data_IF_840829985063
#
_entry.id   IF_840829985063
#
_cell.length_a   1.000
_cell.length_b   1.000
_cell.length_c   1.000
_cell.angle_alpha   90.00
_cell.angle_beta   90.00
_cell.angle_gamma   90.00
#
_symmetry.space_group_name_H-M   'P 1'
#
loop_
_entity.id
_entity.type
_entity.pdbx_description
1 polymer ?
#
# COMPACT_ATOMS: atom_id res chain seq x y z
N UNK A 1 8.90 22.21 -27.88
CA UNK A 1 8.33 23.10 -27.05
C UNK A 1 9.76 23.46 -26.26
N UNK A 2 10.11 24.42 -25.22
CA UNK A 2 11.29 24.70 -24.10
C UNK A 2 11.05 24.04 -23.04
N UNK A 3 12.39 23.83 -22.35
CA UNK A 3 12.11 22.90 -21.07
C UNK A 3 11.90 23.92 -19.92
N UNK A 4 10.84 23.56 -19.07
CA UNK A 4 10.31 24.09 -17.89
C UNK A 4 10.32 23.27 -16.55
N UNK A 5 11.45 23.83 -16.36
CA UNK A 5 11.56 23.61 -14.52
C UNK A 5 10.23 24.55 -13.49
N UNK A 6 9.36 23.77 -12.71
CA UNK A 6 8.78 24.00 -11.93
C UNK A 6 9.43 23.80 -10.45
N UNK A 7 9.16 24.88 -9.11
CA UNK A 7 9.72 24.38 -8.20
C UNK A 7 8.57 24.86 -7.09
N UNK A 8 8.47 24.12 -6.33
CA UNK A 8 7.76 24.57 -4.89
C UNK A 8 8.40 24.14 -3.62
N UNK A 9 8.62 25.18 -2.78
CA UNK A 9 8.89 24.94 -1.27
C UNK A 9 8.25 25.03 -0.55
N UNK A 10 7.78 24.48 0.28
CA UNK A 10 6.97 25.14 1.58
C UNK A 10 7.73 24.74 2.98
N UNK A 11 7.56 25.66 3.61
CA UNK A 11 8.63 26.05 4.86
C UNK A 11 7.34 26.34 6.31
N UNK A 12 6.68 25.37 6.63
CA UNK A 12 5.91 25.07 7.89
C UNK A 12 6.10 25.14 8.80
N UNK A 13 6.39 26.15 10.17
CA UNK A 13 6.25 26.11 11.45
C UNK A 13 4.90 25.44 11.89
N UNK A 14 4.48 24.22 13.03
CA UNK A 14 3.47 23.93 13.27
C UNK A 14 3.89 23.62 14.88
N UNK A 15 2.24 24.03 15.17
CA UNK A 15 2.37 23.52 17.53
C UNK A 15 1.26 22.80 17.06
N UNK A 16 2.10 21.87 17.73
CA UNK A 16 0.68 21.14 18.50
C UNK A 16 0.79 21.13 20.11
N UNK A 17 -0.32 20.58 20.55
CA UNK A 17 -0.74 21.24 22.11
C UNK A 17 -1.52 19.91 22.13
N UNK A 18 -1.45 19.34 23.21
CA UNK A 18 -2.46 18.28 23.79
C UNK A 18 -3.11 18.35 25.30
N UNK A 19 -3.83 18.39 25.78
CA UNK A 19 -4.08 18.28 26.84
C UNK A 19 -5.06 17.36 27.11
N UNK A 20 -4.68 16.23 28.07
CA UNK A 20 -5.40 15.15 27.79
C UNK A 20 -5.63 14.80 30.07
N UNK A 21 -7.09 14.77 30.53
CA UNK A 21 -7.31 14.55 31.51
C UNK A 21 -8.20 13.67 31.80
N UNK A 22 -7.81 12.42 32.48
CA UNK A 22 -8.60 11.51 33.68
C UNK A 22 -9.13 11.27 34.53
N UNK A 23 -10.17 12.05 34.49
CA UNK A 23 -10.85 12.27 36.35
C UNK A 23 -10.68 11.06 36.71
N UNK A 24 -11.25 10.23 36.25
CA UNK A 24 -10.98 8.36 37.18
C UNK A 24 -9.68 8.23 37.58
N UNK A 25 -8.60 8.52 36.98
CA UNK A 25 -7.26 7.60 37.28
C UNK A 25 -6.43 9.17 38.03
N UNK A 26 -7.27 10.30 38.08
CA UNK A 26 -6.28 11.46 38.60
C UNK A 26 -5.05 11.75 37.77
N UNK A 27 -5.19 11.77 36.60
CA UNK A 27 -4.36 11.84 35.26
C UNK A 27 -4.74 13.11 34.43
N UNK A 28 -3.47 13.89 35.02
CA UNK A 28 -3.65 15.44 34.01
C UNK A 28 -1.97 15.44 33.26
N UNK A 29 -2.28 15.87 31.67
CA UNK A 29 -0.77 16.05 31.18
C UNK A 29 -1.29 16.91 30.13
N UNK A 30 -0.43 18.01 29.89
CA UNK A 30 -0.07 19.02 29.25
C UNK A 30 0.99 18.10 28.03
N UNK A 31 1.07 18.53 26.86
CA UNK A 31 2.37 18.87 25.95
C UNK A 31 1.74 19.54 25.08
N UNK A 32 2.77 20.53 25.19
CA UNK A 32 3.06 21.44 23.30
C UNK A 32 4.36 21.03 22.50
N UNK A 33 4.37 20.82 21.23
CA UNK A 33 5.86 20.53 20.71
C UNK A 33 5.55 21.44 19.46
N UNK A 34 6.83 22.53 18.97
CA UNK A 34 6.95 23.16 17.96
C UNK A 34 7.40 22.29 17.10
N UNK A 35 7.69 22.59 15.87
CA UNK A 35 8.31 21.48 14.44
C UNK A 35 8.55 22.01 13.46
N UNK A 36 8.88 21.57 12.52
CA UNK A 36 9.37 22.44 11.15
C UNK A 36 9.18 21.21 10.19
N UNK A 37 8.34 21.12 9.56
CA UNK A 37 7.81 20.15 8.60
C UNK A 37 8.06 20.60 6.41
N UNK A 38 9.48 20.79 6.33
CA UNK A 38 9.21 21.59 5.00
C UNK A 38 8.85 20.23 4.07
N UNK A 39 8.50 21.06 2.93
CA UNK A 39 8.05 19.91 1.71
C UNK A 39 8.95 20.58 0.20
N UNK A 40 9.38 19.88 -0.45
CA UNK A 40 10.01 20.55 -1.66
C UNK A 40 9.14 19.71 -2.59
N UNK A 41 8.50 19.91 -3.90
CA UNK A 41 7.82 19.16 -5.10
C UNK A 41 9.17 20.33 -6.46
N UNK A 42 9.74 19.59 -7.18
CA UNK A 42 10.32 19.84 -8.06
C UNK A 42 9.50 18.83 -9.39
N UNK A 43 9.62 19.62 -10.65
CA UNK A 43 9.24 19.03 -11.79
C UNK A 43 10.20 19.71 -12.84
N UNK A 44 10.21 18.99 -14.17
CA UNK A 44 11.37 19.32 -15.19
C UNK A 44 10.76 18.58 -16.47
N UNK A 45 10.16 19.66 -17.42
CA UNK A 45 10.09 19.09 -18.58
C UNK A 45 11.43 19.12 -19.62
N UNK A 46 12.21 17.99 -19.69
CA UNK A 46 13.85 18.36 -20.37
C UNK A 46 13.61 18.02 -21.80
N UNK A 47 12.54 17.09 -22.26
CA UNK A 47 12.17 17.08 -23.55
C UNK A 47 11.09 16.85 -24.43
N UNK A 48 10.55 16.87 -25.42
CA UNK A 48 9.14 16.87 -25.78
C UNK A 48 7.96 16.07 -25.16
N UNK A 49 8.57 14.92 -24.80
CA UNK A 49 8.12 13.66 -24.26
C UNK A 49 8.74 12.76 -23.05
N UNK A 50 9.09 13.86 -21.89
CA UNK A 50 10.09 13.74 -21.11
C UNK A 50 9.47 14.67 -19.68
N UNK A 51 9.58 14.00 -18.64
CA UNK A 51 9.04 14.64 -17.74
C UNK A 51 10.04 13.70 -16.56
N UNK A 52 10.92 14.94 -15.39
CA UNK A 52 10.89 14.58 -14.39
C UNK A 52 10.02 15.28 -13.19
N UNK A 53 10.05 14.19 -11.70
CA UNK A 53 9.34 15.05 -10.94
C UNK A 53 9.69 14.52 -9.85
N UNK A 54 10.12 15.28 -8.74
CA UNK A 54 10.40 14.70 -7.28
C UNK A 54 9.63 15.60 -6.56
N UNK A 55 9.30 14.70 -5.20
CA UNK A 55 9.05 15.59 -4.09
C UNK A 55 9.47 14.64 -3.01
N UNK A 56 9.80 15.62 -1.95
CA UNK A 56 10.26 15.37 -0.70
C UNK A 56 9.48 16.00 0.69
N UNK A 57 9.22 15.69 1.77
CA UNK A 57 8.43 16.11 3.04
C UNK A 57 8.88 15.25 4.23
N UNK A 58 9.49 16.20 5.13
CA UNK A 58 9.85 15.79 6.75
C UNK A 58 7.93 16.10 7.35
N UNK A 59 7.88 15.18 7.68
CA UNK A 59 6.60 15.36 8.68
C UNK A 59 6.77 14.99 9.77
N UNK A 60 5.48 14.89 11.20
CA UNK A 60 5.59 14.38 13.00
C UNK A 60 4.39 14.25 12.73
N UNK A 61 4.13 13.12 13.06
CA UNK A 61 2.92 12.74 13.99
C UNK A 61 3.11 12.01 15.35
N UNK A 62 2.13 12.52 16.49
CA UNK A 62 2.28 12.62 17.51
C UNK A 62 0.84 11.53 18.20
N UNK A 63 0.62 10.55 17.48
CA UNK A 63 -0.03 9.85 17.49
C UNK A 63 -1.75 10.36 17.96
N UNK A 64 -2.89 9.61 18.73
CA UNK A 64 -4.12 9.80 18.55
C UNK A 64 -4.33 10.00 20.28
N UNK A 65 -5.91 10.82 20.28
CA UNK A 65 -6.13 10.50 21.75
C UNK A 65 -5.92 9.01 22.40
N UNK A 66 -6.54 7.56 21.55
CA UNK A 66 -6.10 6.72 22.17
C UNK A 66 -4.50 6.56 22.39
N UNK A 67 -3.55 6.87 22.11
CA UNK A 67 -2.27 6.91 22.16
C UNK A 67 -1.98 7.24 23.76
N UNK A 68 -2.38 8.04 24.30
CA UNK A 68 -2.09 8.42 25.40
C UNK A 68 -3.12 7.97 26.49
N UNK A 69 -4.34 7.47 26.30
CA UNK A 69 -5.16 6.39 26.66
C UNK A 69 -4.49 5.20 27.71
N UNK A 70 -4.70 5.27 28.91
CA UNK A 70 -3.60 4.61 29.98
C UNK A 70 -4.73 3.56 30.74
N UNK A 71 -4.98 2.48 30.02
CA UNK A 71 -5.64 1.09 30.79
C UNK A 71 -5.54 0.18 29.02
N UNK A 72 -6.35 -0.65 29.76
CA UNK A 72 -6.78 -1.67 29.05
C UNK A 72 -7.79 -1.85 28.24
N UNK A 73 -7.26 -2.15 26.48
CA UNK A 73 -8.59 -2.18 25.88
C UNK A 73 -8.52 -3.29 25.11
N UNK A 74 -10.01 -3.80 25.20
CA UNK A 74 -10.00 -5.40 24.38
C UNK A 74 -9.99 -5.13 23.12
N UNK A 75 -9.27 -5.64 22.27
CA UNK A 75 -9.22 -6.00 20.83
C UNK A 75 -9.64 -6.93 20.50
N UNK A 76 -9.82 -7.99 20.70
CA UNK A 76 -10.28 -8.92 20.56
C UNK A 76 -10.56 -9.98 21.53
N UNK A 77 -11.70 -11.22 21.08
CA UNK A 77 -12.04 -12.14 22.59
C UNK A 77 -10.79 -12.99 23.41
N UNK A 78 -9.47 -12.74 22.57
CA UNK A 78 -8.23 -13.12 22.98
C UNK A 78 -6.77 -12.37 23.27
N UNK A 79 -6.68 -10.84 23.08
CA UNK A 79 -6.22 -9.61 23.06
C UNK A 79 -6.40 -8.33 23.55
N UNK A 80 -5.56 -8.46 24.83
CA UNK A 80 -6.09 -7.28 25.63
C UNK A 80 -4.90 -6.12 24.57
N UNK A 81 -5.02 -5.13 24.23
CA UNK A 81 -4.39 -4.08 24.22
C UNK A 81 -3.73 -3.11 25.44
N UNK A 82 -3.21 -3.51 26.04
CA UNK A 82 -2.42 -1.93 27.80
C UNK A 82 -1.76 -1.26 26.98
N UNK A 83 -2.14 0.22 26.74
CA UNK A 83 -1.34 1.34 26.52
C UNK A 83 -0.85 2.49 27.80
N UNK A 84 -0.08 1.73 28.19
CA UNK A 84 0.14 2.27 29.64
C UNK A 84 1.57 3.00 29.21
N UNK A 85 1.04 4.24 28.00
CA UNK A 85 2.21 5.12 28.02
C UNK A 85 1.75 6.52 28.84
N UNK A 86 2.80 6.48 29.35
CA UNK A 86 2.71 8.14 30.05
C UNK A 86 3.30 9.31 28.81
N UNK A 87 3.99 8.52 27.61
CA UNK A 87 4.58 9.57 26.92
C UNK A 87 3.71 9.30 25.97
N UNK A 88 4.11 10.79 25.23
CA UNK A 88 3.66 11.20 23.88
C UNK A 88 3.84 10.30 22.45
N UNK A 89 4.12 9.24 21.98
CA UNK A 89 3.96 9.12 20.70
C UNK A 89 4.54 9.86 19.92
N UNK A 90 5.69 10.17 19.10
CA UNK A 90 6.60 10.75 18.13
C UNK A 90 6.92 9.63 17.37
N UNK A 91 6.50 10.52 16.06
CA UNK A 91 7.11 9.68 14.46
C UNK A 91 7.36 10.94 13.91
N UNK A 92 8.56 10.84 13.40
CA UNK A 92 9.21 11.52 12.72
C UNK A 92 9.35 11.22 11.04
N UNK A 93 8.73 11.32 10.06
CA UNK A 93 9.11 10.89 8.56
C UNK A 93 9.50 11.81 7.96
N UNK A 94 10.59 11.35 7.22
CA UNK A 94 11.28 11.68 5.52
C UNK A 94 10.41 10.96 4.82
N UNK A 95 9.48 11.73 3.84
CA UNK A 95 9.49 11.12 2.50
C UNK A 95 10.02 11.43 1.65
N UNK A 96 10.22 10.36 0.62
CA UNK A 96 10.96 10.96 -0.78
C UNK A 96 10.65 10.42 -1.97
N UNK A 97 9.54 10.83 -3.27
CA UNK A 97 9.36 10.07 -4.52
C UNK A 97 10.17 10.70 -5.74
N UNK A 98 10.84 9.88 -6.53
CA UNK A 98 10.87 10.36 -7.93
C UNK A 98 10.29 9.78 -8.44
N UNK A 99 9.76 10.62 -10.04
CA UNK A 99 9.42 9.41 -10.85
C UNK A 99 9.85 10.26 -12.51
N UNK A 100 10.37 9.38 -13.07
CA UNK A 100 10.73 9.76 -14.54
C UNK A 100 9.48 9.10 -15.72
N UNK A 101 9.06 9.82 -16.18
CA UNK A 101 7.74 9.52 -17.15
C UNK A 101 8.59 9.98 -18.82
N UNK A 102 8.09 9.24 -19.82
CA UNK A 102 8.28 9.31 -21.21
C UNK A 102 6.68 9.20 -21.37
N UNK A 103 6.16 9.87 -22.21
CA UNK A 103 4.49 9.76 -23.32
C UNK A 103 4.72 10.19 -23.97
N UNK A 104 4.87 9.80 -25.06
CA UNK A 104 4.63 9.52 -26.67
C UNK A 104 3.40 9.70 -27.17
N UNK A 105 2.36 10.64 -27.22
CA UNK A 105 1.18 9.97 -27.99
C UNK A 105 1.41 9.77 -29.85
N UNK A 106 2.22 10.45 -30.29
CA UNK A 106 2.41 10.02 -31.66
C UNK A 106 2.69 8.52 -31.90
N UNK A 107 3.03 7.72 -30.75
CA UNK A 107 3.63 6.44 -31.24
C UNK A 107 2.77 5.50 -29.93
N UNK A 108 1.32 6.35 -29.53
CA UNK A 108 1.05 5.61 -28.12
C UNK A 108 1.95 4.91 -27.45
N UNK A 109 3.37 4.98 -27.10
CA UNK A 109 4.11 5.00 -26.25
C UNK A 109 4.17 5.50 -24.39
N UNK A 110 3.91 5.07 -23.60
CA UNK A 110 4.64 5.41 -22.11
C UNK A 110 5.17 4.58 -21.65
N UNK A 111 6.07 5.06 -20.99
CA UNK A 111 7.30 4.21 -19.94
C UNK A 111 6.91 5.61 -18.64
N UNK A 112 7.27 4.73 -17.21
CA UNK A 112 8.00 5.78 -15.81
C UNK A 112 8.26 4.62 -15.45
N UNK A 113 9.24 5.43 -14.85
CA UNK A 113 10.01 4.84 -13.28
C UNK A 113 9.78 5.56 -12.25
N UNK A 114 9.55 4.82 -11.43
CA UNK A 114 9.13 5.52 -9.84
C UNK A 114 10.18 4.79 -8.95
N UNK A 115 10.84 5.74 -8.01
CA UNK A 115 11.15 5.82 -6.74
C UNK A 115 10.77 5.92 -5.27
N UNK A 116 10.31 5.92 -4.36
CA UNK A 116 9.90 6.05 -3.15
C UNK A 116 10.63 5.44 -2.31
N UNK A 117 10.88 6.39 -1.11
CA UNK A 117 12.02 6.41 0.34
C UNK A 117 10.85 6.82 1.28
N UNK A 118 10.95 6.09 2.27
CA UNK A 118 10.24 6.54 3.03
C UNK A 118 11.20 5.90 4.90
N UNK A 119 11.69 7.28 5.34
CA UNK A 119 12.13 7.04 6.83
C UNK A 119 11.35 7.29 8.27
N UNK A 120 11.47 6.48 8.70
CA UNK A 120 10.69 6.35 10.43
C UNK A 120 11.40 6.62 11.40
N UNK A 121 11.41 7.40 11.93
CA UNK A 121 12.19 7.69 13.38
C UNK A 121 11.08 7.63 14.60
N UNK A 122 10.70 6.27 15.07
CA UNK A 122 9.51 6.28 16.61
C UNK A 122 10.71 6.21 17.40
N UNK A 123 9.87 7.12 18.59
CA UNK A 123 10.37 7.13 20.05
C UNK A 123 9.45 5.83 20.56
N UNK A 124 8.80 4.84 20.01
CA UNK A 124 7.37 4.34 20.82
C UNK A 124 8.12 2.76 19.85
N UNK A 125 7.88 1.71 20.82
CA UNK A 125 7.90 0.41 19.89
C UNK A 125 6.53 -0.06 20.57
N UNK A 126 6.22 -1.21 19.89
CA UNK A 126 5.08 -2.42 20.41
C UNK A 126 5.74 -3.41 20.91
N UNK A 127 4.84 -3.63 22.12
CA UNK A 127 5.80 -5.18 22.95
C UNK A 127 4.77 -5.92 22.84
N UNK A 128 4.62 -7.04 22.81
CA UNK A 128 3.67 -8.02 22.80
C UNK A 128 4.26 -9.47 24.26
N UNK A 129 3.21 -9.74 24.59
CA UNK A 129 3.61 -10.73 25.90
C UNK A 129 2.43 -12.24 25.36
N UNK A 130 2.81 -13.26 25.17
CA UNK A 130 2.00 -14.10 25.05
C UNK A 130 1.91 -15.18 26.21
N UNK A 131 0.34 -15.45 26.07
CA UNK A 131 0.43 -16.67 27.20
C UNK A 131 0.24 -18.02 26.63
N UNK A 132 0.42 -19.01 27.56
CA UNK A 132 0.12 -20.33 27.36
C UNK A 132 -1.55 -20.77 26.84
N UNK A 133 -2.56 -19.99 27.74
CA UNK A 133 -3.64 -20.02 27.06
C UNK A 133 -3.88 -19.49 25.83
N UNK A 134 -3.10 -19.15 25.32
CA UNK A 134 -3.00 -18.62 23.50
C UNK A 134 -3.69 -16.66 23.75
N UNK A 135 -4.12 -16.43 24.88
CA UNK A 135 -4.02 -15.14 25.06
C UNK A 135 -2.82 -13.74 25.09
N UNK A 136 -2.97 -13.00 24.27
CA UNK A 136 -1.87 -11.95 24.08
C UNK A 136 -1.68 -10.23 25.01
N UNK A 137 -1.12 -10.00 25.38
CA UNK A 137 -1.27 -8.20 25.97
C UNK A 137 -0.30 -7.65 24.98
N UNK A 138 -0.67 -6.57 24.29
CA UNK A 138 -0.09 -5.61 23.59
C UNK A 138 0.14 -4.10 24.43
N UNK A 139 1.70 -3.87 24.94
CA UNK A 139 2.23 -2.90 25.76
C UNK A 139 3.17 -1.80 24.44
N UNK A 140 2.46 -0.67 24.61
CA UNK A 140 3.59 0.31 24.09
C UNK A 140 5.01 0.37 25.32
N UNK A 141 6.13 0.64 24.03
CA UNK A 141 7.69 0.82 25.23
C UNK A 141 8.23 2.01 24.67
N UNK A 142 8.90 2.42 25.49
CA UNK A 142 9.45 4.11 24.93
C UNK A 142 11.04 3.46 24.91
N UNK A 143 11.31 3.31 23.05
CA UNK A 143 12.34 3.01 22.67
C UNK A 143 12.96 3.67 21.18
N UNK A 144 13.82 3.86 21.33
CA UNK A 144 13.99 5.50 20.28
C UNK A 144 14.22 3.99 18.87
N UNK A 145 13.77 3.82 17.89
CA UNK A 145 13.81 2.64 16.62
C UNK A 145 13.44 3.64 15.18
N UNK A 146 14.44 2.78 14.70
CA UNK A 146 14.39 3.71 13.05
C UNK A 146 14.24 2.23 12.01
N UNK A 147 13.29 2.82 11.35
CA UNK A 147 12.64 1.56 10.23
C UNK A 147 12.63 2.70 9.07
N UNK A 148 12.81 2.04 8.06
CA UNK A 148 12.52 2.40 6.42
C UNK A 148 11.51 1.66 5.61
N UNK A 149 10.78 2.29 4.36
CA UNK A 149 10.49 1.21 3.41
C UNK A 149 10.72 2.26 2.33
N UNK A 150 11.50 1.75 1.02
CA UNK A 150 11.58 1.65 -0.06
C UNK A 150 11.15 0.86 -1.16
N UNK A 151 10.08 2.04 -2.38
CA UNK A 151 9.86 1.28 -3.70
C UNK A 151 10.26 1.71 -4.50
N UNK A 152 10.32 0.49 -5.61
CA UNK A 152 11.19 0.69 -6.94
C UNK A 152 9.69 0.27 -7.57
N UNK A 153 9.49 1.42 -8.58
CA UNK A 153 8.46 0.56 -9.74
C UNK A 153 8.62 1.18 -11.19
N UNK A 154 8.91 0.15 -12.45
CA UNK A 154 8.42 0.21 -13.49
C UNK A 154 7.35 0.06 -14.30
N UNK A 155 6.68 0.61 -15.11
CA UNK A 155 5.53 0.81 -16.36
C UNK A 155 6.29 0.80 -17.48
N UNK A 156 5.65 -0.03 -18.49
CA UNK A 156 5.54 0.09 -19.55
C UNK A 156 4.33 -0.16 -20.52
N UNK A 157 3.82 0.93 -21.19
CA UNK A 157 2.50 0.28 -22.20
C UNK A 157 2.57 1.25 -23.56
N UNK A 158 1.97 0.25 -23.78
CA UNK A 158 1.34 0.67 -25.95
C UNK A 158 0.42 0.41 -26.33
N UNK A 159 -0.33 1.49 -26.80
CA UNK A 159 -1.52 1.14 -26.76
C UNK A 159 -1.44 1.10 -29.34
N UNK A 160 -1.48 -0.13 -29.38
CA UNK A 160 -1.63 -0.60 -30.96
C UNK A 160 -3.16 -0.05 -31.73
N UNK A 161 -3.41 0.89 -32.19
CA UNK A 161 -4.21 1.70 -32.94
C UNK A 161 -5.12 0.37 -34.17
N UNK A 162 -3.86 -0.27 -35.06
CA UNK A 162 -4.24 -1.12 -35.92
C UNK A 162 -5.23 -2.41 -35.48
N UNK A 163 -4.84 -2.56 -34.15
CA UNK A 163 -5.59 -4.29 -33.16
C UNK A 163 -6.34 -3.30 -32.16
N UNK A 164 -6.63 -1.98 -32.00
CA UNK A 164 -7.38 -1.18 -31.07
C UNK A 164 -6.98 -1.80 -29.82
N UNK A 165 -5.96 -2.11 -29.06
CA UNK A 165 -5.00 -3.11 -28.42
C UNK A 165 -4.59 -2.25 -27.48
N UNK A 166 -4.57 -1.87 -25.77
CA UNK A 166 -3.95 -1.07 -25.05
C UNK A 166 -2.97 -2.72 -24.15
N UNK A 167 -2.02 -2.49 -23.92
CA UNK A 167 -0.70 -3.64 -22.97
C UNK A 167 -0.17 -2.67 -22.00
N UNK A 168 0.03 -3.04 -20.98
CA UNK A 168 0.80 -2.99 -20.50
C UNK A 168 1.48 -3.70 -19.22
N UNK A 169 2.86 -3.59 -18.66
CA UNK A 169 3.46 -3.93 -18.25
C UNK A 169 4.06 -3.26 -16.75
N UNK A 170 3.81 -3.95 -15.71
CA UNK A 170 4.17 -3.30 -14.48
C UNK A 170 4.83 -4.31 -13.39
N UNK A 171 6.23 -3.66 -13.12
CA UNK A 171 6.70 -4.12 -12.17
C UNK A 171 7.47 -3.88 -10.80
N UNK A 172 6.61 -3.91 -9.61
CA UNK A 172 7.09 -3.32 -8.36
C UNK A 172 8.06 -4.12 -7.49
N UNK A 173 9.13 -3.55 -6.87
CA UNK A 173 10.08 -3.89 -5.65
C UNK A 173 9.71 -3.29 -4.85
N UNK A 174 9.68 -3.98 -3.39
CA UNK A 174 9.01 -3.08 -2.12
C UNK A 174 10.30 -3.54 -0.83
N UNK A 175 11.03 -3.32 -0.50
CA UNK A 175 11.53 -3.52 0.64
C UNK A 175 11.35 -2.82 1.75
N UNK A 176 11.35 -3.07 3.10
CA UNK A 176 10.77 -2.53 4.61
C UNK A 176 11.44 -3.42 5.68
N UNK A 177 11.44 -2.38 6.60
CA UNK A 177 11.87 -3.05 7.84
C UNK A 177 10.95 -2.62 9.03
N UNK A 178 10.69 -3.21 9.97
CA UNK A 178 10.25 -2.96 11.40
C UNK A 178 10.46 -3.50 12.39
N UNK A 179 10.19 -2.60 13.65
CA UNK A 179 10.40 -3.28 14.90
C UNK A 179 9.59 -3.03 15.70
N UNK A 180 9.53 -4.12 16.33
CA UNK A 180 8.86 -5.01 18.09
C UNK A 180 9.34 -5.70 18.79
N UNK A 181 8.87 -5.74 20.36
CA UNK A 181 9.27 -6.22 21.08
C UNK A 181 8.25 -8.33 21.71
N UNK A 182 9.03 -9.06 21.51
CA UNK A 182 8.27 -10.16 22.33
C UNK A 182 8.89 -10.27 23.77
N UNK A 183 7.91 -10.25 24.95
CA UNK A 183 8.11 -10.20 25.97
C UNK A 183 7.97 -11.74 26.19
N UNK A 184 8.76 -12.60 26.94
CA UNK A 184 8.67 -14.17 26.96
C UNK A 184 8.45 -14.52 28.63
N UNK A 185 8.05 -15.84 28.46
CA UNK A 185 7.17 -15.92 29.87
C UNK A 185 7.75 -15.54 31.18
N UNK A 186 9.17 -15.55 31.48
CA UNK A 186 10.12 -15.06 31.88
C UNK A 186 10.68 -13.55 32.32
N UNK A 187 9.53 -12.99 31.77
CA UNK A 187 9.97 -10.96 31.13
C UNK A 187 11.12 -10.89 30.61
N UNK A 188 11.53 -11.60 30.19
CA UNK A 188 12.87 -11.21 28.95
C UNK A 188 12.20 -10.94 27.54
N UNK A 189 12.61 -9.59 27.62
CA UNK A 189 12.42 -8.80 26.23
C UNK A 189 13.24 -8.47 25.13
N UNK A 190 12.92 -9.36 23.89
CA UNK A 190 13.99 -9.59 23.11
C UNK A 190 13.31 -8.36 22.27
N UNK A 191 14.11 -7.69 21.20
CA UNK A 191 13.58 -6.73 20.20
C UNK A 191 13.82 -7.83 18.70
N UNK A 192 13.13 -7.40 18.12
CA UNK A 192 12.60 -8.25 16.94
C UNK A 192 12.45 -7.12 15.90
N UNK A 193 13.79 -7.62 14.79
CA UNK A 193 13.52 -6.75 13.47
C UNK A 193 13.27 -7.66 12.34
N UNK A 194 11.38 -7.48 11.87
CA UNK A 194 11.09 -7.89 10.74
C UNK A 194 11.67 -7.26 9.53
N UNK A 195 12.15 -8.41 8.54
CA UNK A 195 12.31 -7.28 6.93
C UNK A 195 11.55 -8.26 5.91
N UNK A 196 10.86 -7.64 5.37
CA UNK A 196 9.90 -7.61 4.29
C UNK A 196 10.45 -7.17 2.77
N UNK A 197 10.39 -8.29 2.39
CA UNK A 197 10.59 -7.79 0.54
C UNK A 197 9.26 -8.10 0.15
N UNK A 198 8.86 -7.13 -0.91
CA UNK A 198 7.51 -7.78 -1.89
C UNK A 198 7.66 -7.58 -3.02
N UNK A 199 7.59 -8.26 -3.95
CA UNK A 199 8.08 -8.00 -5.94
C UNK A 199 6.46 -8.13 -6.18
N UNK A 200 6.24 -7.36 -7.03
CA UNK A 200 4.94 -7.82 -7.92
C UNK A 200 5.53 -7.39 -9.62
N UNK A 201 4.45 -8.45 -10.22
CA UNK A 201 4.28 -8.04 -11.54
C UNK A 201 3.02 -8.57 -12.21
N UNK A 202 2.86 -7.21 -12.99
CA UNK A 202 1.16 -7.43 -13.79
C UNK A 202 1.73 -7.17 -15.29
N UNK A 203 0.73 -7.88 -16.00
CA UNK A 203 0.31 -7.67 -17.44
C UNK A 203 -1.19 -7.37 -17.26
N UNK A 204 -1.57 -5.99 -18.24
CA UNK A 204 -2.65 -5.80 -18.68
C UNK A 204 -2.92 -6.07 -20.49
N UNK A 205 -3.95 -6.36 -20.61
CA UNK A 205 -4.54 -6.27 -21.91
C UNK A 205 -5.67 -6.33 -22.32
N UNK A 206 -6.23 -4.71 -22.93
CA UNK A 206 -7.82 -4.47 -23.38
C UNK A 206 -7.65 -4.31 -24.88
N UNK A 207 -8.30 -5.42 -25.42
CA UNK A 207 -8.77 -5.42 -26.75
C UNK A 207 -10.26 -5.07 -27.43
N UNK A 208 -10.53 -4.00 -28.49
CA UNK A 208 -11.54 -3.70 -28.92
C UNK A 208 -11.44 -3.73 -30.19
N UNK A 209 -10.74 -4.92 -30.86
CA UNK A 209 -10.91 -4.43 -32.28
C UNK A 209 -12.35 -5.16 -32.90
N UNK A 210 -12.57 -6.05 -32.64
CA UNK A 210 -14.06 -6.34 -33.15
C UNK A 210 -15.01 -5.47 -32.02
N UNK A 211 -16.24 -5.13 -33.60
CA UNK A 211 -17.64 -4.27 -32.88
C UNK A 211 -17.95 -5.31 -32.07
N UNK A 212 -18.07 -7.01 -32.23
CA UNK A 212 -18.76 -7.67 -31.50
C UNK A 212 -18.51 -8.54 -30.52
N UNK A 213 -17.32 -8.22 -30.01
CA UNK A 213 -16.40 -8.84 -28.81
C UNK A 213 -15.39 -7.46 -28.15
N UNK A 214 -15.32 -7.55 -26.84
CA UNK A 214 -13.88 -6.90 -26.49
C UNK A 214 -13.76 -8.10 -25.38
N UNK A 215 -12.27 -7.71 -24.80
CA UNK A 215 -11.14 -8.51 -24.51
C UNK A 215 -10.32 -8.05 -23.07
N UNK A 216 -11.24 -8.10 -21.88
CA UNK A 216 -9.71 -7.45 -21.09
C UNK A 216 -9.29 -8.28 -20.11
N UNK A 217 -7.78 -8.77 -20.13
CA UNK A 217 -6.82 -9.36 -19.28
C UNK A 217 -6.05 -8.95 -18.16
N UNK A 218 -5.73 -9.62 -17.10
CA UNK A 218 -5.33 -9.08 -16.14
C UNK A 218 -4.92 -10.23 -15.37
N UNK A 219 -3.17 -10.13 -15.70
CA UNK A 219 -2.42 -11.05 -14.74
C UNK A 219 -1.24 -10.31 -13.65
N UNK A 220 -1.95 -10.54 -12.93
CA UNK A 220 -0.76 -10.30 -11.28
C UNK A 220 0.37 -11.40 -10.77
N UNK A 221 1.85 -11.24 -10.38
CA UNK A 221 2.33 -12.36 -9.89
C UNK A 221 2.49 -11.73 -8.53
N UNK A 222 2.47 -12.37 -7.53
CA UNK A 222 3.48 -11.49 -6.29
C UNK A 222 4.02 -12.36 -5.37
N UNK A 223 5.41 -11.67 -4.82
CA UNK A 223 6.25 -12.55 -4.14
C UNK A 223 6.75 -11.92 -2.66
N UNK A 224 6.43 -12.50 -1.90
CA UNK A 224 6.46 -12.06 -0.49
C UNK A 224 7.69 -12.62 0.17
N UNK A 225 8.42 -12.15 1.04
CA UNK A 225 9.37 -12.55 1.71
C UNK A 225 9.46 -11.86 2.93
N UNK A 226 9.29 -12.95 4.09
CA UNK A 226 9.79 -12.19 5.32
C UNK A 226 11.00 -12.80 6.22
N UNK A 227 11.68 -12.04 6.66
CA UNK A 227 12.71 -12.29 7.33
C UNK A 227 12.45 -11.74 9.19
N UNK A 228 12.46 -12.65 9.91
CA UNK A 228 12.15 -12.68 11.19
C UNK A 228 13.62 -12.54 12.08
N UNK A 229 14.67 -11.77 12.79
CA UNK A 229 15.55 -12.17 13.31
C UNK A 229 15.52 -12.61 14.97
N UNK A 230 14.51 -12.86 15.27
CA UNK A 230 14.06 -13.68 16.81
C UNK A 230 14.71 -15.37 16.25
N UNK A 231 14.58 -15.57 15.35
CA UNK A 231 14.21 -17.11 15.28
C UNK A 231 14.72 -17.94 13.80
N UNK A 232 15.44 -16.52 12.98
CA UNK A 232 16.25 -16.72 11.76
C UNK A 232 14.84 -17.03 10.99
N UNK A 233 14.03 -17.06 10.84
CA UNK A 233 12.74 -17.93 10.28
C UNK A 233 12.30 -16.86 9.36
N UNK A 234 12.86 -17.85 7.85
CA UNK A 234 12.00 -16.94 6.63
C UNK A 234 10.79 -17.31 6.09
N UNK A 235 9.80 -16.85 5.89
CA UNK A 235 8.43 -16.97 5.56
C UNK A 235 8.78 -16.43 3.90
N UNK A 236 7.99 -17.10 3.12
CA UNK A 236 7.67 -16.57 1.76
C UNK A 236 7.08 -17.39 1.21
N UNK A 237 6.05 -16.93 0.55
CA UNK A 237 4.97 -16.68 -0.09
C UNK A 237 4.60 -16.05 -1.30
N UNK A 238 4.20 -17.04 -3.05
CA UNK A 238 3.69 -16.19 -3.78
C UNK A 238 2.59 -16.50 -4.57
N UNK A 239 1.77 -15.79 -5.00
CA UNK A 239 0.47 -15.90 -5.37
C UNK A 239 0.26 -15.47 -7.05
N UNK A 240 -0.49 -16.07 -7.40
CA UNK A 240 -0.65 -15.44 -8.96
C UNK A 240 -2.51 -15.11 -9.09
N UNK A 241 -2.75 -14.27 -9.99
CA UNK A 241 -4.51 -14.00 -10.14
C UNK A 241 -4.37 -13.79 -11.39
N UNK A 242 -5.57 -14.70 -12.11
CA UNK A 242 -5.96 -14.10 -13.56
C UNK A 242 -6.95 -13.62 -13.84
N UNK A 243 -7.55 -12.48 -14.35
CA UNK A 243 -8.80 -11.82 -14.45
C UNK A 243 -8.84 -11.76 -16.07
N UNK A 244 -9.70 -12.48 -16.68
CA UNK A 244 -10.42 -12.90 -17.81
C UNK A 244 -11.76 -12.43 -17.76
N UNK A 245 -11.92 -11.05 -18.56
CA UNK A 245 -13.54 -10.76 -19.19
C UNK A 245 -13.84 -10.60 -20.39
N UNK A 246 -14.75 -11.03 -21.27
CA UNK A 246 -14.89 -11.23 -22.55
C UNK A 246 -16.57 -10.86 -22.26
N UNK A 247 -16.74 -9.55 -23.21
CA UNK A 247 -17.51 -9.52 -23.80
C UNK A 247 -18.14 -9.42 -25.25
N UNK A 248 -19.13 -10.04 -25.03
CA UNK A 248 -20.25 -10.09 -26.80
C UNK A 248 -21.26 -9.49 -26.97
N UNK A 249 -21.26 -8.90 -28.08
CA UNK A 249 -22.20 -7.83 -28.34
C UNK A 249 -22.98 -8.27 -29.63
N UNK A 250 -23.64 -9.53 -29.11
CA UNK A 250 -24.34 -10.44 -30.77
C UNK A 250 -25.64 -9.39 -31.33
N UNK A 251 -26.40 -8.36 -30.58
CA UNK A 251 -27.04 -7.71 -31.24
C UNK A 251 -27.31 -6.10 -30.47
N UNK A 252 -27.63 -5.38 -31.16
CA UNK A 252 -27.64 -3.73 -30.49
C UNK A 252 -28.25 -4.05 -29.16
N UNK A 253 -27.70 -3.10 -27.89
CA UNK A 253 -28.37 -3.12 -26.64
C UNK A 253 -28.34 -4.60 -25.91
N UNK A 254 -27.69 -5.26 -26.35
CA UNK A 254 -27.19 -6.75 -26.27
C UNK A 254 -26.01 -7.10 -25.70
N UNK A 255 -26.05 -7.48 -24.42
CA UNK A 255 -24.14 -7.71 -23.76
C UNK A 255 -24.41 -9.41 -23.59
N UNK A 256 -23.59 -10.14 -23.75
CA UNK A 256 -23.14 -11.40 -22.96
C UNK A 256 -21.71 -11.53 -22.26
N UNK A 257 -21.87 -11.48 -20.96
CA UNK A 257 -20.40 -11.34 -20.22
C UNK A 257 -20.32 -12.65 -19.73
N UNK A 258 -18.56 -13.12 -20.06
CA UNK A 258 -17.79 -13.99 -19.59
C UNK A 258 -17.04 -13.69 -18.49
N UNK A 259 -16.55 -13.56 -17.12
CA UNK A 259 -15.77 -13.16 -16.51
C UNK A 259 -14.85 -14.85 -15.67
N UNK A 260 -13.76 -14.90 -15.90
CA UNK A 260 -13.24 -16.09 -15.45
C UNK A 260 -11.60 -15.30 -14.08
N UNK A 261 -12.01 -16.06 -13.06
CA UNK A 261 -11.14 -15.28 -12.15
C UNK A 261 -10.45 -16.56 -11.68
N UNK A 262 -9.19 -16.63 -11.68
CA UNK A 262 -8.45 -17.84 -11.20
C UNK A 262 -7.09 -17.36 -10.55
N UNK A 263 -7.44 -17.75 -9.05
CA UNK A 263 -6.13 -17.30 -8.14
C UNK A 263 -5.45 -18.59 -7.52
N UNK A 264 -3.75 -18.39 -7.53
CA UNK A 264 -3.25 -19.48 -6.67
C UNK A 264 -2.45 -18.56 -5.64
N UNK A 265 -2.64 -19.21 -4.20
CA UNK A 265 -1.54 -18.79 -3.35
C UNK A 265 -0.98 -19.91 -2.46
N UNK A 266 0.75 -19.63 -3.06
CA UNK A 266 1.30 -20.44 -2.03
C UNK A 266 2.29 -19.97 -0.98
N UNK A 267 1.91 -20.61 0.28
CA UNK A 267 2.37 -20.49 1.51
C UNK A 267 3.18 -21.56 2.44
N UNK A 268 4.71 -21.78 2.28
CA UNK A 268 5.30 -22.63 2.76
C UNK A 268 4.81 -24.35 1.66
N UNK A 269 4.51 -25.25 2.57
CA UNK A 269 4.10 -26.33 2.05
C UNK A 269 2.55 -26.15 1.34
N UNK A 270 2.01 -25.16 1.30
CA UNK A 270 0.12 -25.31 0.97
C UNK A 270 0.21 -24.44 -0.08
N UNK A 271 -0.70 -24.97 -0.75
CA UNK A 271 -1.12 -24.24 -2.43
C UNK A 271 -2.60 -23.57 -1.79
N UNK A 272 -3.03 -23.07 -2.30
CA UNK A 272 -4.53 -22.58 -2.09
C UNK A 272 -5.01 -21.90 -3.55
N UNK A 273 -5.45 -23.00 -4.15
CA UNK A 273 -5.88 -22.56 -5.87
C UNK A 273 -7.81 -22.46 -5.65
N UNK A 274 -8.10 -21.15 -6.36
CA UNK A 274 -9.62 -21.13 -6.35
C UNK A 274 -9.84 -20.60 -8.08
N UNK A 275 -10.97 -20.86 -8.29
CA UNK A 275 -11.15 -20.59 -9.94
C UNK A 275 -12.58 -20.00 -9.92
N UNK A 276 -13.47 -19.20 -10.18
CA UNK A 276 -14.49 -18.99 -10.43
C UNK A 276 -15.12 -18.36 -11.67
N UNK A 277 -16.45 -18.29 -12.75
CA UNK A 277 -16.52 -18.44 -13.42
C UNK A 277 -17.66 -17.56 -13.25
N UNK A 278 -18.02 -16.69 -14.08
CA UNK A 278 -19.57 -16.04 -14.01
C UNK A 278 -19.81 -15.90 -15.94
N UNK A 279 -21.40 -16.11 -15.75
CA UNK A 279 -22.10 -15.73 -16.96
C UNK A 279 -22.92 -14.65 -16.69
N UNK A 280 -22.93 -13.57 -17.70
CA UNK A 280 -23.85 -12.51 -17.20
C UNK A 280 -24.87 -12.18 -18.70
N UNK A 281 -25.75 -11.61 -18.68
CA UNK A 281 -26.52 -11.19 -19.79
C UNK A 281 -27.17 -10.20 -19.22
N UNK A 282 -26.77 -8.59 -20.24
CA UNK A 282 -27.41 -7.76 -19.58
C UNK A 282 -28.06 -7.36 -21.18
N UNK A 283 -29.39 -6.68 -21.30
CA UNK A 283 -30.47 -5.90 -22.73
C UNK A 283 -30.77 -4.84 -21.45
N UNK A 284 -29.98 -3.64 -22.76
CA UNK A 284 -30.43 -2.12 -22.24
C UNK A 284 -32.07 -1.97 -23.14
N UNK A 285 -32.58 -1.14 -22.11
CA UNK A 285 -33.97 -1.08 -23.07
C UNK A 285 -33.72 0.52 -23.61
N UNK A 286 -32.87 1.20 -24.47
CA UNK A 286 -32.69 2.43 -24.34
C UNK A 286 -33.84 3.43 -24.62
N UNK A 287 -34.98 3.13 -24.84
CA UNK A 287 -35.93 4.32 -25.39
C UNK A 287 -36.55 5.18 -23.89
N UNK A 288 -36.36 3.56 -23.03
CA UNK A 288 -36.92 3.66 -21.35
C UNK A 288 -35.69 3.76 -20.57
N UNK A 289 -34.41 3.76 -20.99
CA UNK A 289 -33.14 3.96 -19.83
C UNK A 289 -33.24 2.61 -18.83
N UNK A 290 -34.00 1.81 -19.15
CA UNK A 290 -33.73 0.69 -18.39
C UNK A 290 -32.86 -0.28 -18.49
N UNK A 291 -32.15 -0.83 -17.64
CA UNK A 291 -30.58 -2.32 -17.90
C UNK A 291 -31.65 -3.48 -17.21
N UNK A 292 -31.72 -4.56 -17.93
CA UNK A 292 -32.21 -5.71 -17.88
C UNK A 292 -30.70 -6.33 -17.53
N UNK A 293 -30.06 -7.33 -16.23
CA UNK A 293 -29.19 -8.25 -15.96
C UNK A 293 -29.91 -9.15 -14.85
N UNK A 294 -28.74 -10.57 -15.92
CA UNK A 294 -28.82 -11.71 -14.83
C UNK A 294 -27.57 -12.43 -15.00
N UNK A 295 -26.79 -12.71 -13.92
CA UNK A 295 -25.76 -12.87 -13.61
C UNK A 295 -26.12 -14.70 -12.94
#
# INVERSE_FOLDING_TARGET
KGSALNLNVTLPMNFYGMDYKDVLRNKDTETSKTVFEPSLWASYDFASFWKIWAFGNLGYDFGSFGSVYDGFVLTNPRALGNRNSTLLPENRTLNATSRLEYRNPLNNLFFNIRYTYADFNKNIISATKRFESGAATTSLVYEDNNSYSQSEGAEIGKYFPKFKTNASVTFTNRDSNSFSRIIKKNDVSNLIENKNNTQSFALKFNNTYFSWMSVDYNISMNWYKNLNNFNNNENRNSGWNHNLNVFFYPLENHTLGFVWDDTNTSQGATDLKNSFYDLSYQYTWSKKKIDFEIK
#
